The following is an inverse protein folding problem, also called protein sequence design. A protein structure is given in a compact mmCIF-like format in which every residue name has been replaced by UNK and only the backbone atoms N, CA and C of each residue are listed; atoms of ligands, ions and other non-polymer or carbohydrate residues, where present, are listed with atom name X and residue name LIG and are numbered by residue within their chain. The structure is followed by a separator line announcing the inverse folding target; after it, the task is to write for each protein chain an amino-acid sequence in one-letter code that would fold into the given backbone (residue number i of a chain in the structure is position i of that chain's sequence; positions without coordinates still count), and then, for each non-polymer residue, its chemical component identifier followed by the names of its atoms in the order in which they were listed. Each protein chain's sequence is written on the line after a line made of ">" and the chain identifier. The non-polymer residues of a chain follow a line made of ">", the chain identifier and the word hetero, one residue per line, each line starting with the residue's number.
data_IF_619335176209
#
_entry.id   IF_619335176209
#
_cell.length_a   1.000
_cell.length_b   1.000
_cell.length_c   1.000
_cell.angle_alpha   90.00
_cell.angle_beta   90.00
_cell.angle_gamma   90.00
#
_symmetry.space_group_name_H-M   'P 1'
#
loop_
_entity.id
_entity.type
_entity.pdbx_description
1 polymer ?
#
# COMPACT_ATOMS: atom_id res chain seq x y z
N UNK A 1 -42.32 4.65 -19.44
CA UNK A 1 -41.98 6.22 -19.33
C UNK A 1 -40.21 6.25 -19.09
N UNK A 2 -39.85 6.39 -20.52
CA UNK A 2 -38.75 6.99 -19.84
C UNK A 2 -37.46 6.76 -18.98
N UNK A 3 -36.99 5.67 -19.20
CA UNK A 3 -35.25 5.38 -19.08
C UNK A 3 -34.18 6.50 -19.69
N UNK A 4 -34.30 7.29 -18.79
CA UNK A 4 -33.25 8.54 -19.10
C UNK A 4 -32.99 9.69 -18.06
N UNK A 5 -32.07 8.60 -17.50
CA UNK A 5 -31.16 9.09 -16.32
C UNK A 5 -30.25 8.58 -15.34
N UNK A 6 -29.33 7.51 -16.31
CA UNK A 6 -27.93 6.78 -16.21
C UNK A 6 -26.95 8.10 -16.88
N UNK A 7 -27.05 7.97 -18.03
CA UNK A 7 -26.01 8.71 -18.81
C UNK A 7 -25.38 9.67 -18.68
N UNK A 8 -26.39 10.96 -17.51
CA UNK A 8 -25.95 12.49 -17.50
C UNK A 8 -24.41 12.20 -16.76
N UNK A 9 -24.74 11.61 -15.55
CA UNK A 9 -23.29 11.42 -14.59
C UNK A 9 -22.64 11.22 -15.36
N UNK A 10 -21.97 9.45 -15.48
CA UNK A 10 -21.08 8.93 -16.34
C UNK A 10 -20.31 9.86 -17.19
N UNK A 11 -21.41 10.44 -18.22
CA UNK A 11 -20.43 11.27 -19.57
C UNK A 11 -19.49 12.82 -18.83
N UNK A 12 -20.16 13.59 -17.70
CA UNK A 12 -19.88 14.57 -16.92
C UNK A 12 -18.53 14.19 -16.12
N UNK A 13 -18.65 12.74 -15.62
CA UNK A 13 -17.34 12.55 -14.77
C UNK A 13 -16.49 12.01 -15.61
N UNK A 14 -16.56 11.82 -16.95
CA UNK A 14 -15.68 11.29 -17.27
C UNK A 14 -14.99 12.64 -18.41
N UNK A 15 -15.61 13.44 -19.31
CA UNK A 15 -15.24 14.37 -19.49
C UNK A 15 -14.17 15.16 -18.08
N UNK A 16 -14.79 15.46 -16.94
CA UNK A 16 -13.44 16.04 -15.89
C UNK A 16 -12.46 15.44 -15.73
N UNK A 17 -12.63 14.52 -16.25
CA UNK A 17 -11.36 13.09 -15.80
C UNK A 17 -10.36 13.44 -17.22
N UNK A 18 -10.96 13.83 -18.38
CA UNK A 18 -10.26 14.07 -19.55
C UNK A 18 -10.31 15.56 -19.32
N UNK A 19 -10.43 15.95 -18.65
CA UNK A 19 -10.08 17.64 -18.29
C UNK A 19 -8.91 17.90 -17.36
N UNK A 20 -8.57 16.96 -16.64
CA UNK A 20 -7.69 16.71 -15.71
C UNK A 20 -6.75 15.86 -16.49
N UNK A 21 -6.41 14.86 -17.51
CA UNK A 21 -5.59 14.54 -17.81
C UNK A 21 -4.93 15.57 -18.87
N UNK A 22 -5.85 16.42 -19.45
CA UNK A 22 -5.78 17.30 -20.65
C UNK A 22 -4.46 18.47 -19.56
N UNK A 23 -5.38 19.13 -17.94
CA UNK A 23 -4.50 20.15 -17.06
C UNK A 23 -2.63 19.44 -17.57
N UNK A 24 -2.73 18.23 -16.80
CA UNK A 24 -1.55 17.63 -16.90
C UNK A 24 -0.66 17.94 -17.96
N UNK A 25 -0.83 17.12 -19.16
CA UNK A 25 -0.64 17.36 -20.26
C UNK A 25 -0.25 18.80 -20.84
N UNK A 26 -0.71 19.39 -20.29
CA UNK A 26 -0.53 21.34 -20.64
C UNK A 26 0.56 21.58 -19.94
N UNK A 27 0.65 20.81 -18.46
CA UNK A 27 1.56 21.59 -17.28
C UNK A 27 3.08 20.89 -17.99
N UNK A 28 3.23 19.53 -17.93
CA UNK A 28 4.02 19.07 -18.81
C UNK A 28 4.76 19.83 -19.87
N UNK A 29 4.01 19.72 -21.06
CA UNK A 29 4.02 20.65 -22.31
C UNK A 29 4.59 22.21 -22.06
N UNK A 30 3.90 23.00 -20.95
CA UNK A 30 4.88 24.24 -20.46
C UNK A 30 5.64 24.28 -19.57
N UNK A 31 6.24 23.24 -19.18
CA UNK A 31 7.07 22.60 -18.26
C UNK A 31 8.60 22.96 -19.67
N UNK A 32 8.30 22.29 -21.00
CA UNK A 32 9.46 21.68 -21.81
C UNK A 32 9.51 23.10 -22.61
N UNK A 33 7.96 24.05 -22.90
CA UNK A 33 8.21 24.93 -23.26
C UNK A 33 9.00 26.30 -23.13
N UNK A 34 8.78 26.51 -21.56
CA UNK A 34 9.59 27.48 -20.82
C UNK A 34 10.70 26.50 -20.59
N UNK A 35 11.21 25.81 -21.46
CA UNK A 35 12.85 25.45 -21.17
C UNK A 35 14.36 26.16 -21.79
N UNK A 36 13.96 27.93 -21.53
CA UNK A 36 14.95 28.31 -21.33
C UNK A 36 14.79 29.78 -20.45
N UNK A 37 14.06 29.39 -19.29
CA UNK A 37 13.97 30.37 -18.21
C UNK A 37 14.05 29.58 -16.99
N UNK A 38 14.56 30.81 -15.98
CA UNK A 38 14.53 29.94 -14.40
C UNK A 38 13.58 28.97 -13.94
N UNK A 39 14.15 28.26 -13.24
CA UNK A 39 13.98 26.71 -13.04
C UNK A 39 12.59 26.82 -11.97
N UNK A 40 12.61 28.06 -11.06
CA UNK A 40 11.26 28.47 -10.41
C UNK A 40 10.25 28.61 -10.65
N UNK A 41 10.50 29.42 -12.19
CA UNK A 41 9.12 29.54 -12.67
C UNK A 41 8.33 28.07 -13.76
N UNK A 42 9.29 27.25 -14.22
CA UNK A 42 8.55 26.24 -14.30
C UNK A 42 8.15 25.56 -12.84
N UNK A 43 8.62 25.01 -12.11
CA UNK A 43 7.80 24.18 -10.79
C UNK A 43 6.87 24.77 -10.17
N UNK A 44 6.51 26.00 -10.38
CA UNK A 44 6.03 27.15 -10.10
C UNK A 44 4.38 26.23 -11.21
N UNK A 45 4.73 26.60 -12.68
CA UNK A 45 3.69 26.16 -13.79
C UNK A 45 3.20 25.04 -13.41
N UNK A 46 3.92 23.99 -12.90
CA UNK A 46 3.50 22.70 -13.19
C UNK A 46 3.08 22.09 -11.84
N UNK A 47 3.15 22.88 -10.49
CA UNK A 47 2.63 22.71 -9.65
C UNK A 47 1.00 22.97 -9.55
N UNK A 48 0.99 24.56 -10.20
CA UNK A 48 -0.33 25.21 -10.20
C UNK A 48 -1.08 24.15 -11.58
N UNK A 49 -0.92 23.60 -12.61
CA UNK A 49 -1.13 22.51 -13.57
C UNK A 49 -1.44 21.44 -12.49
N UNK A 50 -0.60 20.62 -11.66
CA UNK A 50 -1.14 19.74 -10.95
C UNK A 50 -2.22 19.94 -10.00
N UNK A 51 -2.58 21.12 -9.36
CA UNK A 51 -3.35 21.36 -8.50
C UNK A 51 -4.66 21.62 -9.20
N UNK A 52 -4.41 22.14 -10.83
CA UNK A 52 -5.86 22.08 -11.38
C UNK A 52 -6.18 20.95 -11.34
N UNK A 53 -5.42 19.68 -11.92
CA UNK A 53 -6.10 18.17 -12.34
C UNK A 53 -6.44 17.66 -11.09
N UNK A 54 -5.89 17.95 -10.05
CA UNK A 54 -6.31 17.63 -8.56
C UNK A 54 -7.41 18.22 -8.44
N UNK A 55 -7.97 19.15 -8.57
CA UNK A 55 -9.51 19.66 -7.92
C UNK A 55 -10.38 18.79 -9.29
N UNK A 56 -9.73 19.04 -10.36
CA UNK A 56 -10.79 18.15 -11.35
C UNK A 56 -11.55 16.92 -10.76
N UNK A 57 -9.99 16.17 -10.29
CA UNK A 57 -10.50 14.94 -10.09
C UNK A 57 -10.93 14.61 -8.73
N UNK A 58 -10.59 15.68 -7.73
CA UNK A 58 -11.87 15.08 -6.31
C UNK A 58 -13.17 15.64 -6.67
N UNK A 59 -13.69 16.60 -7.35
CA UNK A 59 -14.63 16.56 -8.40
C UNK A 59 -15.52 15.61 -8.63
N UNK A 60 -15.03 14.98 -9.03
CA UNK A 60 -15.42 13.10 -9.92
C UNK A 60 -15.47 12.38 -8.97
N UNK A 61 -16.90 11.20 -9.44
CA UNK A 61 -17.46 10.34 -8.38
C UNK A 61 -16.34 9.86 -7.53
N UNK A 62 -15.21 9.29 -8.52
CA UNK A 62 -13.91 8.51 -8.50
C UNK A 62 -13.40 9.49 -6.73
N UNK A 63 -13.50 10.65 -7.09
CA UNK A 63 -12.43 11.07 -5.84
C UNK A 63 -13.15 11.28 -4.58
N UNK A 64 -14.12 11.40 -4.77
CA UNK A 64 -15.32 12.05 -3.64
C UNK A 64 -15.71 10.66 -3.14
N UNK A 65 -15.77 9.36 -3.78
CA UNK A 65 -15.67 7.71 -3.29
C UNK A 65 -14.38 7.36 -2.41
N UNK A 66 -13.37 7.58 -2.80
CA UNK A 66 -11.58 7.48 -2.20
C UNK A 66 -12.07 8.90 -0.96
N UNK A 67 -12.10 9.50 -0.93
CA UNK A 67 -12.31 10.44 0.30
C UNK A 67 -13.21 9.99 1.14
N UNK A 68 -14.66 9.46 1.20
CA UNK A 68 -15.56 8.75 1.83
C UNK A 68 -14.60 7.55 2.69
N UNK A 69 -13.95 6.84 1.03
CA UNK A 69 -13.20 5.60 1.95
C UNK A 69 -12.13 5.66 3.08
N UNK A 70 -11.50 7.04 2.90
CA UNK A 70 -10.01 7.03 3.52
C UNK A 70 -10.69 7.43 5.25
N UNK A 71 -11.69 8.43 5.12
CA UNK A 71 -12.69 8.81 6.27
C UNK A 71 -13.83 7.65 6.92
N UNK A 72 -13.94 6.38 5.84
CA UNK A 72 -14.14 5.13 6.77
C UNK A 72 -13.33 4.35 7.11
N UNK A 73 -12.15 4.04 6.81
CA UNK A 73 -11.12 3.62 6.74
C UNK A 73 -10.56 3.72 8.58
N UNK A 74 -10.64 5.80 8.43
CA UNK A 74 -9.87 6.09 9.83
C UNK A 74 -10.83 5.75 10.92
N UNK A 75 -12.07 5.18 10.78
CA UNK A 75 -13.12 4.99 11.85
C UNK A 75 -13.13 3.38 12.07
N UNK A 76 -12.92 2.32 11.18
CA UNK A 76 -12.28 1.11 11.49
C UNK A 76 -10.94 0.87 11.75
N UNK A 77 -9.73 1.86 11.86
CA UNK A 77 -8.61 2.17 12.63
C UNK A 77 -8.75 1.78 13.88
N UNK A 78 -9.74 2.82 14.31
CA UNK A 78 -10.11 3.44 15.80
C UNK A 78 -10.96 1.99 16.50
N UNK A 79 -11.65 0.88 15.74
CA UNK A 79 -12.14 0.15 16.49
C UNK A 79 -10.76 -1.29 16.35
N UNK A 80 -9.80 -0.79 15.71
CA UNK A 80 -8.39 -1.76 16.00
C UNK A 80 -8.40 -1.73 17.36
N UNK A 81 -8.52 -3.17 18.46
CA UNK A 81 -8.66 -3.12 19.45
C UNK A 81 -6.42 -3.74 19.61
N UNK A 82 -5.62 -2.50 19.72
CA UNK A 82 -4.99 -3.19 19.70
C UNK A 82 -4.17 -4.56 21.40
N UNK A 83 -3.64 -5.33 20.76
CA UNK A 83 -3.11 -6.06 21.68
C UNK A 83 -2.58 -5.61 23.08
N UNK A 84 -2.82 -5.52 24.12
CA UNK A 84 -2.25 -5.10 25.15
C UNK A 84 -0.61 -5.83 25.25
N UNK A 85 0.53 -5.33 26.19
CA UNK A 85 1.38 -5.86 25.83
C UNK A 85 1.78 -7.34 26.84
N UNK A 86 0.89 -7.36 27.43
CA UNK A 86 0.58 -8.47 28.22
C UNK A 86 0.78 -10.13 27.01
N UNK A 87 -0.42 -9.49 26.31
CA UNK A 87 -1.26 -10.68 25.60
C UNK A 87 -0.16 -10.70 24.45
N UNK A 88 0.29 -9.96 23.91
CA UNK A 88 1.51 -9.82 23.13
C UNK A 88 3.13 -10.66 23.43
N UNK A 89 2.99 -10.29 24.44
CA UNK A 89 4.25 -10.95 25.43
C UNK A 89 4.13 -12.65 25.69
N UNK A 90 2.81 -13.07 26.23
CA UNK A 90 2.04 -14.36 25.70
C UNK A 90 2.33 -14.90 25.06
N UNK A 91 2.01 -14.72 23.88
CA UNK A 91 2.05 -15.04 22.59
C UNK A 91 3.19 -15.40 22.22
N UNK A 92 3.74 -14.48 22.49
CA UNK A 92 5.48 -14.48 21.92
C UNK A 92 6.66 -15.14 22.50
N UNK A 93 5.88 -15.74 23.76
CA UNK A 93 6.91 -16.38 24.66
C UNK A 93 6.17 -17.60 24.53
N UNK A 94 4.75 -18.48 24.41
CA UNK A 94 4.18 -19.84 23.61
C UNK A 94 5.20 -19.94 22.31
N UNK A 95 4.88 -19.18 21.45
CA UNK A 95 6.16 -19.11 20.36
C UNK A 95 6.86 -20.06 20.19
N UNK A 96 8.13 -18.81 21.25
CA UNK A 96 9.19 -19.06 21.62
C UNK A 96 9.66 -20.16 22.48
N UNK A 97 8.60 -20.64 23.06
CA UNK A 97 8.51 -22.06 24.10
C UNK A 97 8.49 -23.29 23.19
N UNK A 98 7.36 -22.62 22.46
CA UNK A 98 7.35 -23.94 21.18
C UNK A 98 8.19 -23.88 20.30
N UNK A 99 8.73 -23.13 19.80
CA UNK A 99 10.34 -23.26 18.96
C UNK A 99 11.22 -24.09 19.54
N UNK A 100 11.63 -23.31 20.89
CA UNK A 100 12.88 -24.17 21.84
C UNK A 100 12.46 -25.46 21.89
N UNK A 101 11.35 -25.82 22.19
CA UNK A 101 11.13 -27.74 22.13
C UNK A 101 11.11 -28.03 20.91
N UNK A 102 10.50 -28.12 20.01
CA UNK A 102 11.11 -28.36 18.06
C UNK A 102 12.61 -28.62 18.27
N UNK A 103 13.34 -27.33 18.76
CA UNK A 103 14.56 -27.03 18.09
C UNK A 103 15.34 -28.09 19.10
N UNK A 104 14.91 -28.42 20.43
CA UNK A 104 15.64 -28.94 21.33
C UNK A 104 15.67 -30.98 20.76
N UNK A 105 14.10 -30.81 20.14
CA UNK A 105 13.65 -32.24 19.64
C UNK A 105 14.52 -32.81 18.16
N UNK A 106 14.43 -32.00 17.65
CA UNK A 106 15.59 -32.13 16.34
C UNK A 106 16.88 -32.01 16.45
N UNK A 107 17.47 -31.10 17.27
CA UNK A 107 18.96 -31.49 17.97
C UNK A 107 19.56 -33.02 18.36
N UNK A 108 18.24 -33.34 19.24
CA UNK A 108 18.80 -34.57 19.81
C UNK A 108 18.60 -35.91 18.68
N UNK A 109 17.35 -35.78 17.98
CA UNK A 109 17.75 -36.48 16.48
C UNK A 109 18.68 -36.46 15.83
N UNK A 110 19.10 -35.53 15.22
CA UNK A 110 20.55 -35.05 14.65
C UNK A 110 21.59 -35.94 15.25
N UNK A 111 22.09 -35.46 16.41
CA UNK A 111 22.62 -36.13 17.46
C UNK A 111 22.76 -37.67 17.51
N UNK A 112 21.82 -38.33 17.62
CA UNK A 112 21.47 -39.65 17.51
C UNK A 112 22.08 -39.91 16.46
N UNK A 113 21.48 -39.46 15.20
CA UNK A 113 21.72 -40.04 13.97
C UNK A 113 22.88 -39.91 13.40
N UNK A 114 23.74 -38.92 13.52
CA UNK A 114 25.21 -38.90 13.68
C UNK A 114 25.73 -40.17 14.18
N UNK A 115 25.63 -40.01 15.51
CA UNK A 115 26.03 -41.25 16.33
C UNK A 115 25.75 -42.22 15.59
N UNK A 116 24.60 -42.88 15.37
CA UNK A 116 24.19 -44.05 14.69
C UNK A 116 25.38 -44.38 13.39
N UNK A 117 24.47 -43.45 12.48
CA UNK A 117 25.76 -43.31 11.01
C UNK A 117 27.23 -43.60 11.38
N UNK A 118 27.61 -42.76 12.60
CA UNK A 118 29.58 -42.78 12.84
C UNK A 118 29.67 -44.58 13.05
N UNK A 119 28.68 -45.20 14.11
CA UNK A 119 28.92 -46.62 14.23
C UNK A 119 28.98 -47.80 13.28
N UNK A 120 27.96 -47.09 11.96
CA UNK A 120 27.51 -47.85 11.39
C UNK A 120 28.60 -47.70 10.64
N UNK A 121 29.22 -46.97 9.97
CA UNK A 121 30.50 -46.21 8.97
C UNK A 121 32.21 -46.45 9.48
N UNK A 122 31.89 -46.60 10.60
CA UNK A 122 33.18 -47.04 11.54
C UNK A 122 34.33 -45.49 11.41
N UNK A 123 33.42 -44.36 11.49
CA UNK A 123 34.30 -43.40 11.28
C UNK A 123 34.14 -42.78 12.98
N UNK A 124 33.84 -43.20 14.17
CA UNK A 124 33.53 -43.00 15.02
C UNK A 124 35.03 -42.73 15.97
N UNK A 125 35.73 -41.91 15.83
CA UNK A 125 36.63 -41.33 16.85
C UNK A 125 36.56 -40.21 17.11
#
# INVERSE_FOLDING_TARGET
>A
MSVETEQTSGAMNSVKLMLAILAIIAGIGGFYYFGEESLLLRVIGLLVALGVAVTFVMMTDLGQNFWYFVQGSQVELRKIVWPTRKETMQTTLIVGVMVLFVGVLLWMFDGLLLWGIGMVTGQGG
#
